data_IF_866590127587
#
_entry.id   IF_866590127587
#
_cell.length_a   1.000
_cell.length_b   1.000
_cell.length_c   1.000
_cell.angle_alpha   90.00
_cell.angle_beta   90.00
_cell.angle_gamma   90.00
#
_symmetry.space_group_name_H-M   'P 1'
#
loop_
_entity.id
_entity.type
_entity.pdbx_description
1 polymer ?
#
# COMPACT_ATOMS: atom_id res chain seq x y z
N UNK A 1 -1.06 14.19 -8.08
CA UNK A 1 -1.35 12.78 -8.33
C UNK A 1 -2.08 12.18 -9.71
N UNK A 2 -3.25 12.13 -9.55
CA UNK A 2 -3.87 12.37 -11.65
C UNK A 2 -2.83 12.04 -12.74
N UNK A 3 -2.27 12.86 -12.46
CA UNK A 3 -1.61 13.58 -13.83
C UNK A 3 0.02 13.07 -14.09
N UNK A 4 0.34 12.52 -13.20
CA UNK A 4 1.77 11.39 -13.12
C UNK A 4 1.47 9.94 -13.19
N UNK A 5 0.03 9.55 -12.33
CA UNK A 5 -0.90 8.59 -12.83
C UNK A 5 -1.18 7.89 -14.22
N UNK A 6 -1.28 8.93 -15.45
CA UNK A 6 -2.08 8.78 -16.71
C UNK A 6 -1.19 8.43 -17.81
N UNK A 7 0.07 8.10 -17.45
CA UNK A 7 1.05 7.88 -18.40
C UNK A 7 1.12 6.42 -18.86
N UNK A 8 0.39 5.51 -17.45
CA UNK A 8 0.07 4.09 -18.17
C UNK A 8 -1.02 3.58 -17.47
N UNK A 9 -2.23 3.41 -18.68
CA UNK A 9 -3.19 2.70 -18.47
C UNK A 9 -3.61 1.40 -17.59
N UNK A 10 -2.46 0.34 -17.63
CA UNK A 10 -2.03 -0.29 -16.68
C UNK A 10 -2.69 0.01 -15.22
N UNK A 11 -1.97 1.07 -14.79
CA UNK A 11 -2.21 1.69 -13.65
C UNK A 11 -3.45 1.56 -12.68
N UNK A 12 -4.66 2.39 -13.73
CA UNK A 12 -5.56 2.62 -13.63
C UNK A 12 -6.89 1.58 -13.34
N UNK A 13 -6.55 0.55 -13.72
CA UNK A 13 -7.04 -0.52 -13.39
C UNK A 13 -6.76 -1.29 -12.55
N UNK A 14 -5.30 -1.43 -11.81
CA UNK A 14 -4.75 -1.79 -11.15
C UNK A 14 -5.13 -1.48 -9.18
N UNK A 15 -4.88 -0.03 -9.59
CA UNK A 15 -5.46 1.36 -8.42
C UNK A 15 -6.49 0.89 -8.53
N UNK A 16 -7.57 0.57 -9.04
CA UNK A 16 -9.33 0.77 -8.83
C UNK A 16 -9.20 -0.93 -7.65
N UNK A 17 -8.76 -1.74 -8.03
CA UNK A 17 -8.49 -3.51 -7.49
C UNK A 17 -7.77 -3.04 -5.70
N UNK A 18 -6.55 -2.26 -6.01
CA UNK A 18 -5.95 -2.27 -4.95
C UNK A 18 -6.72 -1.44 -3.87
N UNK A 19 -8.34 -0.74 -4.42
CA UNK A 19 -8.66 -0.30 -3.27
C UNK A 19 -9.86 -1.25 -2.57
N UNK A 20 -10.55 -2.12 -3.74
CA UNK A 20 -11.36 -3.35 -3.56
C UNK A 20 -10.34 -4.07 -2.43
N UNK A 21 -9.33 -4.55 -2.83
CA UNK A 21 -8.43 -5.39 -2.53
C UNK A 21 -7.95 -4.82 -0.81
N UNK A 22 -8.12 -3.73 -0.90
CA UNK A 22 -7.57 -3.08 0.95
C UNK A 22 -8.73 -2.91 1.80
N UNK A 23 -10.30 -2.47 1.03
CA UNK A 23 -11.13 -2.02 1.73
C UNK A 23 -11.52 -2.61 3.01
N UNK A 24 -11.89 -3.81 3.09
CA UNK A 24 -12.14 -4.49 4.37
C UNK A 24 -10.78 -3.85 5.83
N UNK A 25 -10.05 -4.36 5.26
CA UNK A 25 -8.53 -3.87 6.22
C UNK A 25 -8.28 -2.61 6.71
N UNK A 26 -8.65 -1.82 5.56
CA UNK A 26 -8.36 -0.23 6.12
C UNK A 26 -9.52 0.28 6.65
N UNK A 27 -10.67 0.23 6.42
CA UNK A 27 -12.04 0.74 6.76
C UNK A 27 -12.21 -0.03 8.20
N UNK A 28 -11.62 -1.22 8.75
CA UNK A 28 -11.81 -1.55 10.49
C UNK A 28 -11.10 -0.79 11.37
N UNK A 29 -9.80 -0.30 10.74
CA UNK A 29 -8.91 0.69 11.46
C UNK A 29 -9.42 1.92 11.79
N UNK A 30 -9.06 2.32 13.21
CA UNK A 30 -9.36 4.36 13.04
C UNK A 30 -8.61 5.47 12.34
N UNK A 31 -9.40 6.04 11.77
CA UNK A 31 -8.80 7.10 11.29
C UNK A 31 -8.19 7.50 11.85
N UNK A 32 -7.05 8.19 11.10
CA UNK A 32 -5.28 8.96 11.90
C UNK A 32 -5.47 9.98 11.41
N UNK A 33 -6.04 10.68 9.99
CA UNK A 33 -5.93 11.96 10.23
C UNK A 33 -7.50 12.88 9.72
N UNK A 34 -7.92 12.82 10.78
CA UNK A 34 -9.08 13.44 11.46
C UNK A 34 -9.91 12.34 12.10
N UNK A 35 -11.15 12.86 12.15
CA UNK A 35 -12.15 12.24 12.90
C UNK A 35 -12.95 11.21 12.18
N UNK A 36 -12.69 11.38 10.88
CA UNK A 36 -13.52 10.56 9.90
C UNK A 36 -12.41 10.15 8.92
N UNK A 37 -13.16 8.82 7.92
CA UNK A 37 -11.81 8.34 7.41
C UNK A 37 -11.89 9.04 5.83
N UNK A 38 -12.58 10.03 5.43
CA UNK A 38 -12.67 10.92 4.06
C UNK A 38 -11.82 11.47 3.65
N UNK A 39 -10.51 12.50 4.59
CA UNK A 39 -9.52 12.42 4.70
C UNK A 39 -7.93 11.71 4.26
N UNK A 40 -8.14 10.43 4.91
CA UNK A 40 -7.88 8.68 4.64
C UNK A 40 -8.06 8.26 3.69
N UNK A 41 -8.86 8.32 3.09
CA UNK A 41 -9.01 7.68 1.92
C UNK A 41 -8.84 8.23 0.92
N UNK A 42 -9.16 9.83 0.50
CA UNK A 42 -8.11 10.60 -0.30
C UNK A 42 -6.98 10.10 -0.54
N UNK A 43 -6.06 9.75 0.88
CA UNK A 43 -4.78 9.45 0.93
C UNK A 43 -4.42 8.43 0.43
N UNK A 44 -5.14 7.54 1.17
CA UNK A 44 -4.97 5.56 0.29
C UNK A 44 -5.00 6.27 -1.37
N UNK A 45 -6.12 6.48 -1.90
CA UNK A 45 -6.44 6.39 -3.25
C UNK A 45 -4.55 7.08 -3.89
N UNK A 46 -4.33 7.99 -2.95
CA UNK A 46 -3.45 8.99 -3.72
C UNK A 46 -2.38 7.92 -3.83
N UNK A 47 -1.74 7.09 -2.91
CA UNK A 47 -0.79 5.93 -2.54
C UNK A 47 -1.23 5.05 -3.58
N UNK A 48 -1.97 4.75 -3.92
CA UNK A 48 -2.41 3.45 -4.97
C UNK A 48 -2.23 3.98 -6.26
N UNK A 49 -2.46 5.25 -6.77
CA UNK A 49 -1.89 5.96 -8.00
C UNK A 49 -0.06 6.34 -8.03
N UNK A 50 0.15 6.11 -6.44
CA UNK A 50 1.51 6.04 -6.73
C UNK A 50 2.23 5.03 -7.01
N UNK A 51 1.75 4.03 -6.72
CA UNK A 51 1.98 2.50 -5.98
C UNK A 51 3.20 1.87 -7.24
N UNK A 52 3.20 2.39 -8.12
CA UNK A 52 3.97 1.54 -9.65
C UNK A 52 4.99 2.99 -9.78
N UNK A 53 4.70 4.13 -8.93
CA UNK A 53 6.03 5.21 -9.89
C UNK A 53 7.68 4.97 -9.61
N UNK A 54 8.04 4.22 -8.86
CA UNK A 54 9.33 3.42 -9.16
C UNK A 54 9.62 2.51 -10.20
N UNK A 55 8.85 1.56 -10.10
CA UNK A 55 8.61 0.37 -11.33
C UNK A 55 9.62 0.17 -11.93
N UNK A 56 9.99 1.16 -12.90
CA UNK A 56 11.28 0.81 -14.01
C UNK A 56 12.66 1.28 -12.80
N UNK A 57 12.64 1.52 -12.49
CA UNK A 57 14.13 2.21 -11.33
C UNK A 57 15.04 1.18 -10.74
N UNK A 58 15.96 1.18 -10.79
CA UNK A 58 17.16 -0.03 -10.56
C UNK A 58 16.50 0.02 -9.05
N UNK A 59 16.66 -1.10 -8.62
CA UNK A 59 15.74 -2.17 -7.47
C UNK A 59 16.64 -1.40 -6.44
N UNK A 60 17.89 -1.13 -6.49
CA UNK A 60 18.71 -0.70 -4.91
C UNK A 60 19.03 0.32 -4.28
N UNK A 61 18.22 1.42 -5.59
CA UNK A 61 18.31 3.09 -5.42
C UNK A 61 15.94 3.62 -5.45
N UNK A 62 15.13 2.64 -6.00
CA UNK A 62 14.49 2.48 -5.92
C UNK A 62 13.10 3.06 -4.92
N UNK A 63 13.84 3.06 -3.36
CA UNK A 63 13.14 3.53 -2.39
C UNK A 63 13.33 4.34 -2.23
N UNK A 64 14.66 5.14 -2.61
CA UNK A 64 14.92 6.74 -2.04
C UNK A 64 14.58 7.40 -3.49
N UNK A 65 14.62 7.36 -4.44
CA UNK A 65 14.25 7.65 -5.60
C UNK A 65 12.95 7.86 -5.85
N UNK A 66 12.25 7.29 -5.73
CA UNK A 66 10.45 6.68 -5.60
C UNK A 66 10.04 7.72 -4.21
N UNK A 67 10.63 7.59 -3.51
CA UNK A 67 10.26 9.03 -2.28
C UNK A 67 10.25 10.30 -2.68
N UNK A 68 11.45 10.75 -2.85
CA UNK A 68 12.34 11.77 -3.27
C UNK A 68 11.39 12.67 -4.70
N UNK A 69 10.71 11.66 -5.77
CA UNK A 69 9.67 12.25 -6.67
C UNK A 69 8.84 12.12 -6.09
N UNK A 70 7.96 11.49 -4.90
CA UNK A 70 6.44 11.85 -4.40
C UNK A 70 6.63 13.19 -3.37
N UNK A 71 8.30 13.41 -2.45
CA UNK A 71 8.63 14.61 -1.92
C UNK A 71 8.39 15.82 -2.82
N UNK A 72 8.76 15.70 -3.58
CA UNK A 72 8.99 16.87 -4.59
C UNK A 72 8.37 17.33 -5.59
N UNK A 73 6.82 16.07 -5.80
CA UNK A 73 6.16 16.01 -6.93
C UNK A 73 5.04 17.28 -6.59
N UNK A 74 4.75 18.00 -7.65
CA UNK A 74 3.11 19.00 -7.65
C UNK A 74 2.18 18.44 -7.54
N UNK A 75 1.65 18.35 -6.14
CA UNK A 75 0.32 18.04 -5.43
C UNK A 75 -0.54 18.75 -5.21
N UNK A 76 -1.40 19.01 -5.75
CA UNK A 76 -2.60 20.19 -5.48
C UNK A 76 -3.54 19.45 -4.46
N UNK A 77 -3.80 20.42 -3.46
CA UNK A 77 -4.46 19.57 -2.10
C UNK A 77 -3.59 18.75 -1.29
N UNK A 78 -2.72 18.04 -1.56
CA UNK A 78 -1.62 17.80 -0.40
C UNK A 78 -1.04 18.78 0.14
N UNK A 79 -0.98 18.64 1.54
CA UNK A 79 -0.36 19.68 2.91
C UNK A 79 1.09 19.02 3.18
N UNK A 80 1.65 19.55 3.51
CA UNK A 80 3.53 19.22 4.20
C UNK A 80 3.17 17.77 4.77
N UNK A 81 2.45 17.24 5.78
CA UNK A 81 1.97 15.79 6.49
C UNK A 81 1.72 15.01 5.38
N UNK A 82 0.94 15.25 4.67
CA UNK A 82 0.18 14.23 3.66
C UNK A 82 1.27 13.92 2.50
N UNK A 83 1.75 14.95 2.36
CA UNK A 83 3.32 14.55 1.02
C UNK A 83 4.25 13.53 1.97
N UNK A 84 4.36 13.94 2.97
CA UNK A 84 5.52 12.86 4.10
C UNK A 84 5.05 11.85 4.09
N UNK A 85 3.62 11.61 4.44
CA UNK A 85 2.90 10.28 4.54
C UNK A 85 3.24 9.42 2.88
N UNK A 86 2.68 9.94 2.12
CA UNK A 86 2.60 9.29 0.78
C UNK A 86 4.49 9.53 0.19
N UNK A 87 5.11 10.07 0.96
CA UNK A 87 6.39 9.59 0.21
C UNK A 87 6.74 8.82 1.41
N UNK A 88 6.56 8.16 2.28
CA UNK A 88 6.97 7.06 3.37
C UNK A 88 6.10 6.14 3.06
N UNK A 89 4.90 5.93 2.37
CA UNK A 89 4.29 4.28 2.06
C UNK A 89 4.95 4.50 0.78
N UNK A 90 5.22 5.58 0.12
CA UNK A 90 5.96 4.93 -1.04
C UNK A 90 7.86 4.17 -0.89
N UNK A 91 8.42 4.74 -0.12
CA UNK A 91 9.80 3.64 0.29
C UNK A 91 9.32 2.61 0.68
N UNK A 92 8.30 2.62 1.86
CA UNK A 92 8.47 1.00 2.38
C UNK A 92 7.69 0.05 1.03
N UNK A 93 6.68 1.00 0.39
CA UNK A 93 6.53 -0.19 -0.47
C UNK A 93 7.79 -0.36 -1.72
N UNK A 94 8.62 -0.03 -1.79
CA UNK A 94 9.83 -0.71 -2.31
C UNK A 94 11.07 -1.31 -1.31
N UNK A 95 11.53 -0.92 -0.42
CA UNK A 95 11.95 -1.75 0.74
C UNK A 95 11.07 -1.26 2.28
N UNK A 96 11.11 -2.87 2.37
CA UNK A 96 10.20 -2.51 3.85
C UNK A 96 10.90 -2.54 5.05
N UNK A 97 12.74 -2.52 4.89
CA UNK A 97 13.18 -2.04 6.19
C UNK A 97 13.34 -0.74 6.42
N UNK A 98 12.40 0.11 5.36
CA UNK A 98 12.92 1.92 5.51
C UNK A 98 12.89 1.59 6.99
N UNK A 99 13.56 3.15 7.35
CA UNK A 99 13.18 3.66 9.14
C UNK A 99 13.07 4.88 8.72
N UNK A 100 11.79 5.21 9.46
CA UNK A 100 11.21 6.63 9.29
C UNK A 100 12.62 7.48 9.55
N UNK A 101 13.18 8.89 8.64
CA UNK A 101 13.25 9.84 9.02
C UNK A 101 13.38 10.94 10.39
N UNK A 102 13.95 11.77 10.72
CA UNK A 102 13.55 13.34 11.26
C UNK A 102 12.26 13.89 10.54
N UNK A 103 12.45 13.59 9.16
CA UNK A 103 11.63 14.36 8.18
C UNK A 103 9.98 13.48 8.53
N UNK A 104 9.93 12.25 8.71
CA UNK A 104 8.43 11.74 8.71
C UNK A 104 8.40 12.14 10.67
N UNK A 105 9.02 11.52 11.50
CA UNK A 105 8.92 11.73 12.71
C UNK A 105 8.35 12.76 13.31
N UNK A 106 9.12 13.81 12.78
CA UNK A 106 8.46 15.39 13.26
C UNK A 106 7.25 15.99 12.49
N UNK A 107 6.91 15.19 11.34
CA UNK A 107 5.87 15.77 10.42
C UNK A 107 4.12 14.59 10.57
N UNK A 108 4.63 13.91 11.22
CA UNK A 108 3.89 12.63 11.27
C UNK A 108 3.69 11.44 12.78
N UNK A 109 1.85 11.72 13.12
CA UNK A 109 2.04 10.94 14.32
C UNK A 109 2.81 9.44 14.29
N UNK A 110 3.17 9.04 15.81
CA UNK A 110 3.13 7.44 15.63
C UNK A 110 2.18 6.30 14.87
N UNK A 111 0.85 6.83 15.05
CA UNK A 111 0.03 6.19 14.17
C UNK A 111 -0.24 6.49 12.73
N UNK A 112 0.08 7.32 12.30
CA UNK A 112 0.38 7.72 10.74
C UNK A 112 1.31 6.84 10.30
N UNK A 113 2.69 6.67 10.96
CA UNK A 113 3.75 6.22 10.66
C UNK A 113 3.15 4.77 10.65
N UNK A 114 2.86 4.29 11.61
CA UNK A 114 1.91 2.49 11.47
C UNK A 114 1.34 2.46 10.20
N UNK A 115 0.06 3.39 10.34
CA UNK A 115 -1.10 3.25 8.55
C UNK A 115 -0.13 3.02 7.59
N UNK A 116 0.53 4.17 7.58
CA UNK A 116 1.57 4.25 6.33
C UNK A 116 2.38 2.96 5.96
N UNK A 117 2.68 2.22 7.08
CA UNK A 117 3.07 0.95 7.13
C UNK A 117 2.12 -0.66 6.43
N UNK A 118 1.15 -0.63 7.49
CA UNK A 118 0.32 -1.19 6.67
C UNK A 118 -0.03 -0.79 4.96
N UNK A 119 -0.44 0.37 4.63
CA UNK A 119 -0.48 0.89 3.27
C UNK A 119 0.34 0.17 2.26
N UNK A 120 1.79 0.32 2.83
CA UNK A 120 2.75 -0.06 1.94
C UNK A 120 2.56 -1.55 1.82
N UNK A 121 2.49 -2.53 2.86
CA UNK A 121 2.36 -4.03 3.06
C UNK A 121 1.60 -4.03 2.32
N UNK A 122 0.26 -3.48 2.14
CA UNK A 122 -1.08 -4.15 1.73
C UNK A 122 -0.68 -3.91 0.00
N UNK A 123 -0.17 -2.86 -0.51
CA UNK A 123 0.60 -2.88 -1.81
C UNK A 123 1.21 -3.86 -2.07
N UNK A 124 2.08 -4.15 -0.93
CA UNK A 124 3.07 -4.89 -1.52
C UNK A 124 3.06 -6.65 -1.72
N UNK A 125 1.70 -6.85 -0.77
CA UNK A 125 1.26 -8.50 -0.84
C UNK A 125 0.19 -8.29 -2.18
N UNK A 126 -0.59 -7.27 -2.44
CA UNK A 126 -1.56 -6.98 -3.81
C UNK A 126 -0.42 -7.34 -5.01
N UNK A 127 0.77 -6.59 -5.27
CA UNK A 127 1.63 -6.35 -6.03
C UNK A 127 2.50 -7.76 -6.42
N UNK A 128 2.63 -8.57 -5.23
CA UNK A 128 3.57 -9.87 -5.72
C UNK A 128 2.51 -10.53 -5.92
N UNK A 129 1.45 -11.19 -5.43
CA UNK A 129 0.10 -11.79 -5.87
C UNK A 129 -0.24 -11.94 -7.07
N UNK A 130 -0.51 -10.15 -7.41
CA UNK A 130 -1.08 -10.42 -9.07
C UNK A 130 0.21 -9.89 -10.01
N UNK A 131 1.46 -9.65 -9.90
CA UNK A 131 1.98 -8.69 -10.65
C UNK A 131 1.39 -7.54 -11.12
N UNK A 132 1.24 -7.44 -10.39
CA UNK A 132 0.38 -5.69 -11.11
C UNK A 132 -0.79 -5.57 -11.86
N UNK A 133 -1.09 -7.03 -11.88
CA UNK A 133 -1.93 -6.71 -12.72
C UNK A 133 -3.89 -6.93 -12.60
N UNK A 134 -4.59 -6.08 -12.77
CA UNK A 134 -6.06 -5.86 -12.17
C UNK A 134 -6.61 -7.30 -12.29
N UNK A 135 -6.85 -8.08 -13.43
CA UNK A 135 -7.08 -9.21 -13.67
C UNK A 135 -6.89 -10.22 -12.41
N UNK A 136 -5.82 -10.72 -12.14
CA UNK A 136 -5.38 -10.99 -11.40
C UNK A 136 -5.74 -10.84 -9.84
N UNK A 137 -5.67 -9.73 -9.54
CA UNK A 137 -5.69 -9.18 -8.41
C UNK A 137 -7.24 -9.08 -8.06
N UNK A 138 -8.31 -8.90 -8.60
CA UNK A 138 -9.30 -9.11 -8.48
C UNK A 138 -10.09 -10.68 -8.43
N UNK A 139 -9.27 -11.61 -8.68
CA UNK A 139 -9.66 -12.98 -8.18
C UNK A 139 -8.86 -13.34 -6.35
N UNK A 140 -8.81 -12.26 -5.32
CA UNK A 140 -8.54 -12.60 -4.56
C UNK A 140 -9.20 -11.29 -4.05
N UNK A 141 -8.72 -11.90 -2.03
CA UNK A 141 -9.61 -10.18 -1.06
C UNK A 141 -8.74 -10.43 -0.26
N UNK A 142 -8.77 -9.19 0.98
CA UNK A 142 -8.07 -9.55 1.83
C UNK A 142 -9.59 -9.24 3.27
N UNK A 143 -9.32 -9.60 3.86
CA UNK A 143 -10.31 -9.61 4.91
C UNK A 143 -9.67 -9.64 6.60
N UNK A 144 -10.69 -9.31 7.81
CA UNK A 144 -9.91 -9.79 8.92
C UNK A 144 -10.99 -10.92 9.83
N UNK A 145 -10.90 -12.07 10.01
CA UNK A 145 -12.05 -12.75 10.45
C UNK A 145 -11.37 -13.47 11.56
N UNK A 146 -12.24 -13.51 12.67
CA UNK A 146 -11.54 -14.32 14.33
C UNK A 146 -10.07 -14.23 14.48
N UNK A 147 -9.48 -12.70 14.58
CA UNK A 147 -8.22 -12.65 14.87
C UNK A 147 -7.21 -12.61 13.23
N UNK A 148 -7.20 -13.21 12.38
CA UNK A 148 -6.55 -13.56 11.50
C UNK A 148 -6.84 -12.75 10.05
N UNK A 149 -5.74 -12.19 9.48
CA UNK A 149 -5.71 -11.91 8.03
C UNK A 149 -5.50 -12.79 7.59
N UNK A 150 -6.87 -12.79 6.79
CA UNK A 150 -7.15 -13.80 5.77
C UNK A 150 -7.24 -13.41 4.06
N UNK A 151 -6.43 -14.35 3.32
CA UNK A 151 -6.09 -13.87 1.82
C UNK A 151 -6.92 -15.02 1.25
N UNK A 152 -8.24 -14.72 1.16
CA UNK A 152 -8.79 -15.64 -0.05
C UNK A 152 -8.48 -15.44 -1.41
N UNK A 153 -8.45 -16.68 -1.78
CA UNK A 153 -8.60 -16.90 -3.47
C UNK A 153 -9.39 -17.92 -4.48
N UNK A 154 -9.92 -17.30 -5.11
CA UNK A 154 -10.14 -18.17 -6.28
C UNK A 154 -9.49 -19.57 -6.66
N UNK A 155 -10.55 -20.86 -6.27
CA UNK A 155 -9.49 -22.05 -6.32
C UNK A 155 -8.68 -22.49 -7.97
N UNK A 156 -9.35 -21.77 -8.88
CA UNK A 156 -8.40 -21.94 -9.82
C UNK A 156 -7.17 -21.12 -10.14
N UNK A 157 -6.90 -20.21 -9.20
CA UNK A 157 -5.31 -19.73 -8.91
C UNK A 157 -5.18 -19.79 -7.64
N UNK A 158 -5.10 -20.74 -6.87
CA UNK A 158 -4.22 -21.30 -5.76
C UNK A 158 -2.60 -21.61 -6.13
N UNK A 159 -2.83 -22.06 -7.31
CA UNK A 159 -1.33 -21.98 -7.89
C UNK A 159 -0.48 -20.36 -7.52
N UNK A 160 -0.62 -19.56 -8.04
CA UNK A 160 0.16 -18.08 -7.57
C UNK A 160 0.18 -17.89 -6.40
N UNK A 161 -0.19 -19.03 -5.14
CA UNK A 161 0.49 -18.52 -3.76
C UNK A 161 1.72 -18.98 -3.94
N UNK A 162 2.89 -18.32 -3.89
CA UNK A 162 4.46 -18.26 -3.57
C UNK A 162 4.95 -18.11 -2.47
N UNK A 163 5.59 -18.92 -2.31
CA UNK A 163 6.40 -18.58 -0.73
C UNK A 163 6.73 -16.50 -0.74
N UNK A 164 6.57 -16.23 -1.68
CA UNK A 164 6.76 -14.65 -2.05
C UNK A 164 5.42 -13.57 -1.16
N UNK A 165 4.54 -14.60 -1.44
CA UNK A 165 3.01 -14.07 -1.45
C UNK A 165 2.87 -14.74 0.42
N UNK A 166 3.13 -15.42 0.56
CA UNK A 166 3.22 -16.18 2.27
C UNK A 166 3.79 -14.97 3.33
N UNK A 167 4.96 -14.81 2.53
CA UNK A 167 5.79 -14.04 3.16
C UNK A 167 5.40 -12.49 3.54
N UNK A 168 4.74 -12.34 2.46
CA UNK A 168 4.21 -11.02 2.49
C UNK A 168 2.27 -10.12 3.06
N UNK A 169 1.62 -12.23 3.27
CA UNK A 169 1.43 -12.00 4.00
C UNK A 169 1.05 -11.84 5.83
N UNK A 170 2.70 -12.91 5.99
CA UNK A 170 2.88 -12.63 7.45
C UNK A 170 3.33 -11.40 7.99
N UNK A 171 3.89 -10.66 6.67
CA UNK A 171 4.54 -9.27 7.40
C UNK A 171 3.12 -8.68 7.93
N UNK A 172 2.23 -8.10 6.44
CA UNK A 172 1.30 -7.40 7.18
C UNK A 172 0.61 -8.56 8.10
N UNK A 173 0.35 -9.41 7.99
CA UNK A 173 -0.74 -9.43 9.54
C UNK A 173 0.34 -9.15 10.99
N UNK A 174 1.69 -9.07 10.90
CA UNK A 174 2.45 -9.17 11.87
C UNK A 174 2.46 -7.28 12.16
N UNK A 175 2.02 -6.82 10.95
CA UNK A 175 1.83 -5.47 10.93
C UNK A 175 0.13 -5.21 12.18
N UNK A 176 -0.51 -5.96 11.60
CA UNK A 176 -1.72 -5.33 12.15
C UNK A 176 -1.67 -6.23 13.69
N UNK A 177 -1.01 -6.31 13.92
CA UNK A 177 -0.59 -7.79 15.21
C UNK A 177 -2.20 -9.09 15.20
N UNK A 178 -1.93 -9.52 13.86
CA UNK A 178 -3.20 -10.86 13.49
C UNK A 178 -2.34 -11.54 13.37
N UNK A 179 -2.94 -13.10 13.09
CA UNK A 179 -2.11 -14.32 12.70
C UNK A 179 -2.73 -14.10 10.97
N UNK A 180 -1.73 -14.77 9.86
CA UNK A 180 -1.91 -14.87 8.57
C UNK A 180 -2.85 -16.37 8.15
N UNK A 181 -4.02 -16.63 7.69
CA UNK A 181 -4.62 -17.01 6.93
C UNK A 181 -4.79 -17.34 5.28
N UNK A 182 -4.86 -18.35 4.93
CA UNK A 182 -5.42 -18.29 3.36
C UNK A 182 -6.39 -19.42 3.01
N UNK A 183 -7.26 -19.31 2.38
CA UNK A 183 -8.51 -19.74 2.14
C UNK A 183 -8.78 -19.77 0.16
#
# INVERSE_FOLDING_TARGET
VARLARQDSRQAGFTKELHNFSADILSALPPVFGDTHAPEDRLHEAAFLLADIGATMHPDHRSDIARQIVLRGPYSGADHPARIYLGLVTAIRYWRKFTPTDLETSALTPEQIDRAKTVALTIRLAAEFSGRTERILKRASLSVDDGKLVLTIQKRHQNLMSDGVRKRLGHLASQLNLEADIR
#
